data_IF_354875546797
#
_entry.id   IF_354875546797
#
_cell.length_a   1.000
_cell.length_b   1.000
_cell.length_c   1.000
_cell.angle_alpha   90.00
_cell.angle_beta   90.00
_cell.angle_gamma   90.00
#
_symmetry.space_group_name_H-M   'P 1'
#
loop_
_entity.id
_entity.type
_entity.pdbx_description
1 polymer ?
#
# COMPACT_ATOMS: atom_id res chain seq x y z
N UNK A 1 -18.69 -20.28 1.91
CA UNK A 1 -17.95 -19.23 1.57
C UNK A 1 -16.19 -18.93 2.61
N UNK A 2 -16.65 -19.17 4.12
CA UNK A 2 -15.62 -18.68 4.49
C UNK A 2 -14.35 -19.34 4.33
N UNK A 3 -14.14 -21.03 4.26
CA UNK A 3 -12.86 -21.58 3.84
C UNK A 3 -12.21 -21.83 2.49
N UNK A 4 -12.69 -20.48 1.53
CA UNK A 4 -11.65 -20.12 0.37
C UNK A 4 -10.68 -18.85 0.56
N UNK A 5 -11.12 -18.10 1.67
CA UNK A 5 -9.78 -16.86 2.22
C UNK A 5 -9.21 -17.07 3.05
N UNK A 6 -8.88 -18.65 3.79
CA UNK A 6 -7.99 -19.18 5.22
C UNK A 6 -6.79 -18.89 4.51
N UNK A 7 -5.97 -19.32 3.58
CA UNK A 7 -4.51 -19.35 2.56
C UNK A 7 -4.21 -18.18 2.49
N UNK A 8 -4.60 -16.96 2.19
CA UNK A 8 -4.50 -15.77 1.94
C UNK A 8 -4.37 -14.78 2.88
N UNK A 9 -5.25 -14.81 3.70
CA UNK A 9 -5.18 -14.72 5.11
C UNK A 9 -3.79 -14.57 6.04
N UNK A 10 -3.59 -16.35 6.22
CA UNK A 10 -3.00 -17.01 7.13
C UNK A 10 -1.05 -16.06 6.65
N UNK A 11 -0.83 -16.35 5.20
CA UNK A 11 0.59 -15.91 4.40
C UNK A 11 0.34 -13.96 4.99
N UNK A 12 -0.54 -13.44 4.84
CA UNK A 12 -0.31 -11.77 5.12
C UNK A 12 -0.39 -11.58 6.74
N UNK A 13 -1.21 -12.27 7.04
CA UNK A 13 -0.94 -12.46 9.16
C UNK A 13 0.32 -12.94 9.49
N UNK A 14 1.18 -13.54 8.87
CA UNK A 14 2.51 -14.01 9.11
C UNK A 14 3.76 -13.35 8.78
N UNK A 15 3.72 -12.43 7.79
CA UNK A 15 4.43 -11.48 7.68
C UNK A 15 4.05 -10.12 8.15
N UNK A 16 2.98 -10.31 8.95
CA UNK A 16 2.30 -8.80 9.63
C UNK A 16 3.35 -9.15 11.31
N UNK A 17 3.43 -10.35 11.07
CA UNK A 17 3.83 -10.89 12.68
C UNK A 17 5.88 -10.73 12.74
N UNK A 18 5.75 -11.40 11.70
CA UNK A 18 7.48 -11.39 11.81
C UNK A 18 7.97 -9.89 11.80
N UNK A 19 7.50 -8.88 11.02
CA UNK A 19 7.80 -7.48 11.20
C UNK A 19 7.19 -6.69 12.31
N UNK A 20 6.35 -7.69 13.40
CA UNK A 20 5.81 -6.83 14.33
C UNK A 20 6.89 -7.31 15.12
N UNK A 21 7.59 -8.88 15.50
CA UNK A 21 8.97 -9.20 15.80
C UNK A 21 9.72 -8.77 16.08
N UNK A 22 10.77 -8.44 14.83
CA UNK A 22 11.88 -7.74 14.17
C UNK A 22 11.97 -5.76 14.71
N UNK A 23 10.26 -5.48 14.87
CA UNK A 23 10.10 -3.76 14.68
C UNK A 23 10.30 -3.35 16.21
N UNK A 24 10.15 -5.11 17.14
CA UNK A 24 9.22 -4.47 18.84
C UNK A 24 11.43 -4.65 18.88
N UNK A 25 11.71 -5.64 18.62
CA UNK A 25 13.11 -5.72 19.18
C UNK A 25 13.98 -4.49 18.41
N UNK A 26 13.92 -3.81 17.23
CA UNK A 26 14.96 -2.92 16.65
C UNK A 26 14.30 -1.72 17.55
N UNK A 27 13.30 -1.71 17.97
CA UNK A 27 12.86 -0.04 18.95
C UNK A 27 13.81 -0.43 20.51
N UNK A 28 14.04 -1.57 20.59
CA UNK A 28 14.68 -1.68 22.11
C UNK A 28 16.29 -1.22 22.01
N UNK A 29 16.47 -1.89 20.45
CA UNK A 29 18.18 -1.51 19.95
C UNK A 29 18.40 -0.39 19.02
N UNK A 30 17.54 0.50 19.05
CA UNK A 30 17.52 1.90 18.51
C UNK A 30 18.13 1.62 17.00
N UNK A 31 17.85 0.37 16.29
CA UNK A 31 17.50 -0.07 15.20
C UNK A 31 16.07 -0.52 14.30
N UNK A 32 15.79 0.47 14.72
CA UNK A 32 14.43 0.64 14.19
C UNK A 32 14.08 1.63 12.92
N UNK A 33 15.01 1.95 12.55
CA UNK A 33 15.00 3.57 11.73
C UNK A 33 15.68 2.78 10.28
N UNK A 34 16.60 1.69 10.63
CA UNK A 34 17.23 0.92 9.58
C UNK A 34 16.49 0.10 9.09
N UNK A 35 16.06 -0.87 9.81
CA UNK A 35 15.23 -1.99 9.72
C UNK A 35 13.71 -1.45 8.87
N UNK A 36 13.15 -0.43 9.15
CA UNK A 36 12.50 0.40 8.51
C UNK A 36 12.64 0.73 7.15
N UNK A 37 13.73 1.20 6.55
CA UNK A 37 13.98 1.56 5.50
C UNK A 37 14.46 0.11 4.87
N UNK A 38 15.12 -1.20 5.31
CA UNK A 38 15.21 -2.18 4.46
C UNK A 38 13.69 -3.15 4.05
N UNK A 39 12.87 -2.62 5.13
CA UNK A 39 11.28 -3.37 5.06
C UNK A 39 11.01 -2.39 3.66
N UNK A 40 11.12 -1.22 3.34
CA UNK A 40 10.57 -0.09 2.92
C UNK A 40 10.96 -0.73 1.27
N UNK A 41 12.66 -0.60 1.12
CA UNK A 41 12.81 -0.97 -0.14
C UNK A 41 12.32 -2.64 -0.53
N UNK A 42 12.58 -3.07 0.24
CA UNK A 42 12.07 -4.83 0.30
C UNK A 42 10.85 -4.70 -0.61
N UNK A 43 9.63 -4.03 0.03
CA UNK A 43 8.25 -3.86 0.09
C UNK A 43 7.93 -3.03 -1.17
N UNK A 44 8.87 -2.49 -1.98
CA UNK A 44 9.04 -1.54 -2.75
C UNK A 44 9.27 -2.78 -4.23
N UNK A 45 10.76 -3.17 -3.84
CA UNK A 45 10.92 -3.78 -4.85
C UNK A 45 9.85 -5.28 -5.40
N UNK A 46 9.34 -5.63 -4.33
CA UNK A 46 8.18 -6.68 -4.59
C UNK A 46 6.98 -5.72 -4.76
N UNK A 47 6.52 -4.84 -4.58
CA UNK A 47 5.32 -4.35 -4.92
C UNK A 47 5.48 -3.87 -6.68
N UNK A 48 6.74 -3.24 -6.93
CA UNK A 48 6.96 -2.51 -8.05
C UNK A 48 6.80 -4.02 -9.22
N UNK A 49 7.59 -4.72 -9.12
CA UNK A 49 7.57 -6.58 -9.48
C UNK A 49 6.24 -6.67 -10.15
N UNK A 50 5.45 -6.87 -8.97
CA UNK A 50 4.82 -7.79 -9.12
C UNK A 50 3.04 -6.64 -9.93
N UNK A 51 3.42 -5.55 -8.93
CA UNK A 51 2.74 -4.05 -10.26
C UNK A 51 2.82 -4.25 -11.62
N UNK A 52 4.33 -4.28 -12.21
CA UNK A 52 4.31 -4.59 -13.70
C UNK A 52 4.04 -5.49 -14.27
N UNK A 53 4.00 -6.88 -13.49
CA UNK A 53 3.54 -8.02 -14.30
C UNK A 53 1.64 -7.41 -14.04
N UNK A 54 0.83 -7.26 -13.63
CA UNK A 54 -0.40 -7.26 -13.23
C UNK A 54 -0.35 -6.16 -14.32
N UNK A 55 0.38 -4.89 -14.52
CA UNK A 55 0.25 -3.87 -15.77
C UNK A 55 0.28 -4.36 -16.91
N UNK A 56 1.04 -5.24 -17.73
CA UNK A 56 1.50 -5.64 -18.33
C UNK A 56 0.31 -7.10 -18.70
N UNK A 57 0.41 -8.17 -18.00
CA UNK A 57 -0.63 -9.11 -18.36
C UNK A 57 -1.97 -9.16 -17.97
N UNK A 58 -2.36 -8.05 -17.11
CA UNK A 58 -3.90 -7.72 -16.47
C UNK A 58 -4.84 -7.99 -17.99
N UNK A 59 -4.73 -7.71 -19.10
CA UNK A 59 -5.21 -7.90 -20.00
C UNK A 59 -5.77 -9.20 -20.50
N UNK A 60 -4.70 -9.80 -20.95
CA UNK A 60 -4.35 -11.59 -20.93
C UNK A 60 -5.21 -12.32 -19.55
N UNK A 61 -4.57 -11.81 -18.90
CA UNK A 61 -5.22 -13.09 -17.26
C UNK A 61 -7.01 -12.69 -17.52
N UNK A 62 -7.09 -11.47 -17.23
CA UNK A 62 -8.57 -11.45 -17.38
C UNK A 62 -9.52 -11.93 -18.36
N UNK A 63 -9.46 -11.65 -19.71
CA UNK A 63 -9.47 -12.29 -21.05
C UNK A 63 -9.69 -13.75 -21.18
N UNK A 64 -8.00 -14.90 -20.36
CA UNK A 64 -8.30 -15.80 -20.69
C UNK A 64 -9.30 -16.07 -19.61
N UNK A 65 -9.11 -16.16 -18.38
CA UNK A 65 -9.93 -16.44 -17.03
C UNK A 65 -11.56 -15.67 -17.32
N UNK A 66 -12.08 -14.96 -17.70
CA UNK A 66 -13.46 -14.54 -17.50
C UNK A 66 -14.24 -13.99 -18.78
N UNK A 67 -13.06 -14.16 -19.94
CA UNK A 67 -13.92 -14.40 -21.34
C UNK A 67 -13.33 -12.59 -21.26
N UNK A 68 -13.40 -12.36 -23.23
CA UNK A 68 -13.63 -10.96 -23.58
C UNK A 68 -14.47 -9.75 -22.88
N UNK A 69 -15.78 -9.88 -22.20
CA UNK A 69 -16.01 -9.42 -21.80
C UNK A 69 -15.43 -8.74 -20.43
N UNK A 70 -14.58 -8.90 -20.01
CA UNK A 70 -13.66 -8.54 -18.92
C UNK A 70 -12.59 -7.61 -19.24
N UNK A 71 -12.21 -7.17 -20.26
CA UNK A 71 -11.36 -5.97 -20.87
C UNK A 71 -11.49 -4.94 -19.91
N UNK A 72 -12.94 -4.62 -20.35
CA UNK A 72 -13.16 -3.24 -19.20
C UNK A 72 -12.35 -3.09 -17.51
N UNK A 73 -12.43 -4.66 -17.25
CA UNK A 73 -12.19 -4.87 -15.72
C UNK A 73 -10.15 -4.92 -15.81
N UNK A 74 -9.85 -4.87 -17.18
CA UNK A 74 -8.29 -4.85 -16.85
C UNK A 74 -8.00 -3.68 -17.44
N UNK A 75 -8.56 -2.21 -18.04
CA UNK A 75 -8.22 -1.59 -18.02
C UNK A 75 -8.44 -0.47 -16.76
N UNK A 76 -9.46 -1.15 -15.83
CA UNK A 76 -9.84 -0.37 -14.57
C UNK A 76 -8.82 -0.61 -13.85
N UNK A 77 -8.46 -1.82 -13.44
CA UNK A 77 -6.73 -2.63 -13.22
C UNK A 77 -5.48 -1.83 -13.08
N UNK A 78 -5.50 -1.29 -14.62
CA UNK A 78 -4.04 -0.89 -14.74
C UNK A 78 -4.23 0.74 -14.38
N UNK A 79 -5.54 1.62 -14.55
CA UNK A 79 -5.81 2.73 -13.96
C UNK A 79 -5.50 2.93 -12.36
N UNK A 80 -5.83 1.82 -11.46
CA UNK A 80 -5.59 1.61 -10.01
C UNK A 80 -4.01 1.37 -9.53
N UNK A 81 -3.73 0.06 -10.67
CA UNK A 81 -2.39 -0.53 -10.33
C UNK A 81 -1.15 0.76 -9.68
N UNK A 82 -1.17 2.06 -9.84
CA UNK A 82 -0.09 2.97 -9.22
C UNK A 82 -0.40 2.87 -7.76
N UNK A 83 -1.79 3.05 -7.70
CA UNK A 83 -2.36 3.80 -6.12
C UNK A 83 -2.75 1.74 -4.83
N UNK A 84 -2.60 1.02 -6.02
CA UNK A 84 -1.93 -0.49 -5.36
C UNK A 84 -1.10 -1.07 -5.38
N UNK A 85 0.15 -0.44 -5.45
CA UNK A 85 1.86 -0.57 -5.69
C UNK A 85 2.14 0.05 -4.35
N UNK A 86 1.27 1.39 -4.30
CA UNK A 86 1.66 1.86 -3.23
C UNK A 86 1.10 1.82 -1.64
N UNK A 87 0.00 2.04 -1.77
CA UNK A 87 -1.27 0.62 -1.21
C UNK A 87 -0.20 -0.27 -0.32
N UNK A 88 0.32 -0.90 -1.15
CA UNK A 88 0.89 -2.34 -0.88
C UNK A 88 2.40 -2.18 -0.15
N UNK A 89 2.73 -1.33 -0.38
CA UNK A 89 4.15 -0.34 0.38
C UNK A 89 4.21 0.00 1.95
N UNK A 90 3.03 0.65 1.76
CA UNK A 90 2.72 1.24 2.67
C UNK A 90 1.86 0.55 4.08
N UNK A 91 0.91 0.20 3.42
CA UNK A 91 0.09 -1.10 4.62
C UNK A 91 1.03 -1.60 5.74
N UNK A 92 2.10 -2.75 5.36
CA UNK A 92 2.90 -3.41 6.23
C UNK A 92 3.60 -2.33 7.38
N UNK A 93 4.32 -1.23 6.95
CA UNK A 93 4.84 -0.42 7.44
C UNK A 93 3.99 0.26 8.27
N UNK A 94 2.89 0.30 8.22
CA UNK A 94 1.53 0.89 9.14
C UNK A 94 1.79 0.25 10.27
N UNK A 95 2.20 -1.01 10.71
CA UNK A 95 2.55 -1.68 11.88
C UNK A 95 3.16 -0.58 13.02
N UNK A 96 4.10 -0.29 12.70
CA UNK A 96 4.81 0.86 13.35
C UNK A 96 4.04 2.10 14.35
N UNK A 97 2.89 2.58 14.00
CA UNK A 97 2.08 2.91 14.85
C UNK A 97 1.47 2.05 15.83
N UNK A 98 1.34 0.49 15.80
CA UNK A 98 1.08 -0.04 16.66
C UNK A 98 2.35 -0.14 18.03
N UNK A 99 3.38 -0.42 17.11
CA UNK A 99 4.37 -0.38 18.24
C UNK A 99 5.07 1.01 18.77
N UNK A 100 5.15 1.88 18.64
CA UNK A 100 4.93 3.16 19.26
C UNK A 100 3.59 3.81 19.86
N UNK A 101 3.03 2.88 20.06
CA UNK A 101 1.82 3.30 21.04
C UNK A 101 1.06 4.70 20.22
N UNK A 102 1.08 4.75 18.83
CA UNK A 102 0.79 5.98 17.90
C UNK A 102 -1.02 5.14 17.20
N UNK A 103 -1.43 4.17 17.92
CA UNK A 103 -2.75 3.67 16.67
C UNK A 103 -3.62 4.66 16.64
N UNK A 104 -3.82 6.23 17.45
CA UNK A 104 -5.21 7.11 17.03
C UNK A 104 -4.53 7.45 16.23
N UNK A 105 -3.28 7.74 15.99
CA UNK A 105 -2.76 8.49 14.11
C UNK A 105 -3.44 7.24 13.27
N UNK A 106 -3.17 6.22 13.24
CA UNK A 106 -3.67 5.13 12.21
C UNK A 106 -5.19 5.46 12.27
N UNK A 107 -5.74 5.38 13.15
CA UNK A 107 -7.20 5.71 13.40
C UNK A 107 -7.87 6.75 12.81
N UNK A 108 -7.13 7.69 13.18
CA UNK A 108 -7.47 8.85 12.58
C UNK A 108 -6.97 9.47 11.27
N UNK A 109 -5.88 8.72 10.48
CA UNK A 109 -5.57 8.31 9.51
C UNK A 109 -6.27 7.55 8.58
N UNK A 110 -7.09 6.52 9.33
CA UNK A 110 -8.40 5.46 8.32
C UNK A 110 -10.22 6.61 8.00
N UNK A 111 -9.88 7.50 9.34
CA UNK A 111 -11.23 8.43 8.86
C UNK A 111 -11.23 9.31 8.26
N UNK A 112 -9.63 10.24 8.13
CA UNK A 112 -9.52 10.86 7.19
C UNK A 112 -9.58 10.83 5.78
N UNK A 113 -8.94 9.32 5.39
CA UNK A 113 -9.03 8.63 4.18
C UNK A 113 -10.69 8.12 3.81
N UNK A 114 -11.02 7.96 4.86
CA UNK A 114 -12.39 7.20 4.05
C UNK A 114 -13.33 8.31 3.59
N UNK A 115 -13.30 9.44 4.75
CA UNK A 115 -14.13 11.08 4.33
C UNK A 115 -13.53 11.86 3.13
N UNK A 116 -12.18 11.49 2.75
CA UNK A 116 -11.37 12.34 0.86
C UNK A 116 -12.15 11.65 0.02
N UNK A 117 -11.86 9.57 0.47
CA UNK A 117 -12.45 8.93 -0.81
C UNK A 117 -14.25 9.14 -1.19
N UNK A 118 -14.81 9.00 0.05
CA UNK A 118 -16.13 9.95 -0.12
C UNK A 118 -16.43 11.02 -1.04
N UNK A 119 -15.03 12.45 -0.42
CA UNK A 119 -15.75 13.48 -1.10
C UNK A 119 -14.96 13.52 -2.93
N UNK A 120 -14.15 12.86 -3.09
CA UNK A 120 -13.42 12.83 -4.30
C UNK A 120 -14.76 11.70 -5.41
N UNK A 121 -15.30 10.78 -4.67
CA UNK A 121 -16.35 9.91 -5.34
C UNK A 121 -17.31 10.56 -5.46
N UNK A 122 -17.88 11.80 -4.59
CA UNK A 122 -18.77 12.52 -5.12
C UNK A 122 -18.32 13.67 -6.12
N UNK A 123 -17.60 14.29 -6.07
CA UNK A 123 -17.00 15.14 -7.22
C UNK A 123 -17.16 14.32 -8.66
N UNK A 124 -16.93 13.12 -8.43
CA UNK A 124 -16.63 12.08 -9.83
C UNK A 124 -18.43 12.02 -10.21
N UNK A 125 -19.01 11.91 -9.80
CA UNK A 125 -20.66 11.77 -9.81
C UNK A 125 -21.35 12.85 -10.94
N UNK A 126 -20.04 14.14 -11.11
CA UNK A 126 -20.40 15.18 -11.84
C UNK A 126 -20.45 14.90 -13.30
N UNK A 127 -19.77 14.08 -13.41
CA UNK A 127 -19.11 13.51 -15.33
C UNK A 127 -19.53 12.45 -15.71
N UNK A 128 -20.47 11.69 -14.92
CA UNK A 128 -21.00 10.09 -15.18
C UNK A 128 -20.32 9.20 -16.07
N UNK A 129 -19.13 9.49 -15.91
CA UNK A 129 -17.86 8.39 -16.45
C UNK A 129 -17.45 7.17 -15.43
N UNK A 130 -17.26 6.35 -15.42
CA UNK A 130 -16.54 5.37 -14.65
C UNK A 130 -15.23 5.40 -14.65
N UNK A 131 -14.87 5.68 -15.88
CA UNK A 131 -13.06 5.95 -16.04
C UNK A 131 -12.66 7.17 -14.92
N UNK A 132 -13.29 8.40 -15.18
CA UNK A 132 -13.05 10.06 -14.73
C UNK A 132 -12.92 9.45 -12.67
N UNK A 133 -13.73 8.36 -12.55
CA UNK A 133 -14.43 8.39 -11.32
C UNK A 133 -12.95 7.41 -10.56
N UNK A 134 -12.79 6.62 -11.60
CA UNK A 134 -10.99 5.58 -10.76
C UNK A 134 -10.01 6.47 -10.77
N UNK A 135 -9.64 7.43 -12.33
CA UNK A 135 -8.73 8.49 -11.77
C UNK A 135 -8.58 8.93 -10.84
N UNK A 136 -9.74 10.11 -10.29
CA UNK A 136 -9.57 10.68 -9.35
C UNK A 136 -9.36 9.89 -7.77
N UNK A 137 -10.16 8.83 -7.96
CA UNK A 137 -9.69 7.37 -6.91
C UNK A 137 -8.66 7.30 -6.69
N UNK A 138 -7.99 6.97 -7.78
CA UNK A 138 -6.29 7.01 -7.86
C UNK A 138 -5.36 7.87 -7.46
N UNK A 139 -5.97 8.90 -7.93
CA UNK A 139 -5.25 10.13 -7.22
C UNK A 139 -5.27 10.63 -6.05
N UNK A 140 -6.61 10.61 -5.33
CA UNK A 140 -7.16 10.54 -3.92
C UNK A 140 -5.83 9.35 -3.33
N UNK A 141 -5.85 8.05 -3.43
CA UNK A 141 -4.92 7.10 -3.01
C UNK A 141 -3.69 7.48 -2.99
N UNK A 142 -3.19 7.89 -4.30
CA UNK A 142 -1.68 8.24 -3.96
C UNK A 142 -1.18 9.49 -3.29
N UNK A 143 -2.11 10.68 -3.35
CA UNK A 143 -2.25 11.77 -2.58
C UNK A 143 -1.96 10.96 -0.86
N UNK A 144 -3.11 10.50 -0.31
CA UNK A 144 -3.08 9.79 0.71
C UNK A 144 -2.21 8.70 1.23
N UNK A 145 -1.90 7.95 0.57
CA UNK A 145 -1.09 7.08 0.86
C UNK A 145 0.52 7.44 0.67
N UNK A 146 1.01 8.23 0.07
CA UNK A 146 2.00 9.33 0.35
C UNK A 146 2.07 10.01 1.58
N UNK A 147 1.01 10.68 1.94
CA UNK A 147 1.22 11.37 3.36
C UNK A 147 1.43 10.80 4.62
N UNK A 148 0.57 9.55 4.06
CA UNK A 148 0.65 8.16 5.13
C UNK A 148 2.26 7.90 5.39
N UNK A 149 2.97 7.33 4.33
CA UNK A 149 4.15 6.86 4.37
C UNK A 149 5.04 8.09 4.73
N UNK A 150 5.29 9.27 4.88
CA UNK A 150 5.68 10.00 5.33
C UNK A 150 5.65 10.42 6.55
N UNK A 151 4.31 10.40 7.30
CA UNK A 151 3.52 9.78 8.89
C UNK A 151 4.21 9.13 9.76
N UNK A 152 4.14 7.49 8.59
CA UNK A 152 4.78 7.22 9.10
C UNK A 152 6.61 7.13 9.09
N UNK A 153 7.38 7.57 8.37
CA UNK A 153 8.59 7.76 8.58
C UNK A 153 9.35 8.74 9.85
N UNK A 154 7.90 9.54 9.68
CA UNK A 154 8.10 11.07 11.08
C UNK A 154 8.50 10.07 12.29
N UNK A 155 7.60 8.89 12.34
CA UNK A 155 7.16 8.50 13.79
C UNK A 155 8.28 7.42 14.30
N UNK A 156 8.53 6.70 13.34
CA UNK A 156 10.16 6.28 12.92
C UNK A 156 11.23 6.81 13.21
N UNK A 157 11.62 7.86 13.03
CA UNK A 157 12.74 8.69 13.27
C UNK A 157 13.69 8.52 12.21
N UNK A 158 12.98 7.94 10.35
CA UNK A 158 13.71 7.63 9.49
C UNK A 158 13.96 9.04 9.09
N UNK A 159 15.12 9.50 8.71
CA UNK A 159 15.67 10.55 8.20
C UNK A 159 15.62 10.64 6.56
N UNK A 160 15.04 10.89 6.09
CA UNK A 160 14.60 10.98 4.05
C UNK A 160 16.02 11.28 3.47
N UNK A 161 16.97 11.47 3.74
CA UNK A 161 18.34 11.79 3.64
C UNK A 161 19.13 10.35 3.50
N UNK A 162 18.62 9.38 4.31
CA UNK A 162 19.18 8.06 5.06
C UNK A 162 18.51 6.96 3.74
N UNK A 163 17.53 7.86 3.45
CA UNK A 163 16.87 6.54 2.68
C UNK A 163 17.29 6.51 0.66
N UNK A 164 17.86 8.14 0.65
CA UNK A 164 18.90 8.15 -0.47
C UNK A 164 20.22 7.49 -0.41
N UNK A 165 21.30 8.21 0.72
CA UNK A 165 21.89 7.46 1.10
C UNK A 165 22.55 5.97 1.52
N UNK A 166 21.41 5.05 1.32
CA UNK A 166 22.03 3.52 1.52
C UNK A 166 21.97 3.10 -0.11
N UNK A 167 23.45 3.36 -0.35
CA UNK A 167 24.23 1.90 -1.28
C UNK A 167 23.79 0.63 -0.78
N UNK A 168 23.08 0.08 -1.61
CA UNK A 168 22.53 -1.09 -1.50
C UNK A 168 24.57 -1.93 -1.09
N UNK A 169 23.98 -2.89 -0.37
CA UNK A 169 24.61 -3.84 0.59
C UNK A 169 25.99 -3.38 1.47
N UNK A 170 25.41 -3.31 2.60
CA UNK A 170 25.95 -3.94 3.92
C UNK A 170 25.00 -4.23 5.13
#
# INVERSE_FOLDING_TARGET
MRLLLLPSALVIAEISKVNHQKFVEDKYNKRLSNSMIKAFWLLFCISISGGILIFIFASFIFTSLFGSQWETAAIYTKVLAPSLILRMIVSPLSIVFGIMDRQEVAAGWQIASNITTIAFLGLSLQFNDPLISLYLLCLNDLIMYTIYLLLIFRISHVKLSKLFSLNFLS
#
